data_IF_105720086597
#
_entry.id   IF_105720086597
#
_cell.length_a   1.000
_cell.length_b   1.000
_cell.length_c   1.000
_cell.angle_alpha   90.00
_cell.angle_beta   90.00
_cell.angle_gamma   90.00
#
_symmetry.space_group_name_H-M   'P 1'
#
loop_
_entity.id
_entity.type
_entity.pdbx_description
1 polymer ?
#
# COMPACT_ATOMS: atom_id res chain seq x y z
N UNK A 1 -25.53 29.49 41.32
CA UNK A 1 -26.46 28.55 41.58
C UNK A 1 -27.06 28.15 40.27
N UNK A 2 -26.54 27.32 39.70
CA UNK A 2 -26.61 26.94 38.49
C UNK A 2 -28.42 26.00 38.72
N UNK A 3 -29.41 26.27 37.97
CA UNK A 3 -30.89 25.62 38.41
C UNK A 3 -30.78 24.58 37.14
N UNK A 4 -31.16 23.44 37.43
CA UNK A 4 -31.61 22.58 36.58
C UNK A 4 -32.83 22.32 36.47
N UNK A 5 -33.13 23.02 35.13
CA UNK A 5 -34.49 23.30 34.43
C UNK A 5 -34.74 22.30 33.59
N UNK A 6 -34.94 21.20 34.27
CA UNK A 6 -35.42 19.61 33.57
C UNK A 6 -36.99 20.09 33.15
N UNK A 7 -36.73 19.97 31.27
CA UNK A 7 -37.34 20.28 30.20
C UNK A 7 -37.99 19.74 29.64
N UNK A 8 -37.81 18.42 29.29
CA UNK A 8 -38.23 17.40 28.01
C UNK A 8 -37.52 17.54 26.75
N UNK A 9 -36.40 16.77 26.73
CA UNK A 9 -36.32 16.45 25.19
C UNK A 9 -37.40 14.85 24.98
N UNK A 10 -38.48 15.25 24.41
CA UNK A 10 -39.08 14.15 23.87
C UNK A 10 -38.30 13.13 23.27
N UNK A 11 -38.70 11.62 23.74
CA UNK A 11 -37.73 10.27 22.97
C UNK A 11 -38.34 10.57 21.51
N UNK A 12 -39.08 11.29 21.05
CA UNK A 12 -39.11 11.35 19.24
C UNK A 12 -38.08 12.14 19.07
N UNK A 13 -37.80 13.65 19.46
CA UNK A 13 -37.15 13.97 18.86
C UNK A 13 -35.35 13.90 19.05
N UNK A 14 -35.19 12.88 20.19
CA UNK A 14 -33.52 12.34 20.16
C UNK A 14 -33.41 11.54 19.00
N UNK A 15 -34.49 10.36 19.28
CA UNK A 15 -34.94 9.42 17.96
C UNK A 15 -34.50 10.16 16.29
N UNK A 16 -35.21 11.24 16.03
CA UNK A 16 -35.33 11.97 15.24
C UNK A 16 -33.90 12.30 14.76
N UNK A 17 -33.62 12.94 15.78
CA UNK A 17 -31.95 13.58 15.57
C UNK A 17 -30.88 12.99 15.36
N UNK A 18 -31.17 11.52 15.98
CA UNK A 18 -29.97 9.92 16.22
C UNK A 18 -30.08 9.91 14.70
N UNK A 19 -31.47 9.22 13.97
CA UNK A 19 -31.93 8.91 12.61
C UNK A 19 -31.71 9.44 12.04
N UNK A 20 -31.98 10.88 11.93
CA UNK A 20 -30.65 12.04 10.77
C UNK A 20 -29.69 11.78 10.98
N UNK A 21 -28.93 11.64 12.26
CA UNK A 21 -27.38 11.98 12.17
C UNK A 21 -27.26 10.55 11.59
N UNK A 22 -27.62 9.05 12.11
CA UNK A 22 -27.07 7.55 11.59
C UNK A 22 -27.55 7.49 9.58
N UNK A 23 -28.26 8.43 9.06
CA UNK A 23 -28.86 8.39 7.80
C UNK A 23 -27.97 9.18 6.92
N UNK A 24 -27.67 10.05 7.38
CA UNK A 24 -26.36 11.87 6.93
C UNK A 24 -24.94 10.34 6.93
N UNK A 25 -24.60 9.72 8.43
CA UNK A 25 -23.82 8.93 8.38
C UNK A 25 -23.88 8.34 7.42
N UNK A 26 -24.73 6.54 7.06
CA UNK A 26 -24.92 5.97 6.43
C UNK A 26 -24.93 6.51 4.48
N UNK A 27 -25.48 7.77 4.65
CA UNK A 27 -25.14 7.76 3.45
C UNK A 27 -24.43 8.74 2.97
N UNK A 28 -23.28 9.20 3.93
CA UNK A 28 -21.95 9.15 3.79
C UNK A 28 -20.84 7.75 3.71
N UNK A 29 -21.11 6.72 4.44
CA UNK A 29 -20.40 6.30 4.11
C UNK A 29 -21.01 4.82 3.33
N UNK A 30 -22.27 4.89 2.24
CA UNK A 30 -22.83 4.59 0.80
C UNK A 30 -21.73 5.18 -0.02
N UNK A 31 -20.15 4.75 0.29
CA UNK A 31 -19.27 5.57 -0.93
C UNK A 31 -19.52 4.19 -1.85
N UNK A 32 -20.34 3.45 -2.69
CA UNK A 32 -19.75 2.54 -3.92
C UNK A 32 -19.77 1.60 -2.78
N UNK A 33 -19.35 0.01 -3.64
CA UNK A 33 -19.32 -1.17 -3.24
C UNK A 33 -18.93 -1.48 -1.72
N UNK A 34 -19.93 -1.55 -0.68
CA UNK A 34 -19.11 -1.92 0.91
C UNK A 34 -17.26 -2.29 0.90
N UNK A 35 -16.97 -2.36 1.78
CA UNK A 35 -15.75 -2.74 1.56
C UNK A 35 -15.21 -4.07 2.32
N UNK A 36 -16.36 -4.65 2.40
CA UNK A 36 -16.44 -6.03 2.62
C UNK A 36 -16.51 -7.10 0.92
N UNK A 37 -17.51 -5.79 -0.02
CA UNK A 37 -17.89 -6.80 -1.24
C UNK A 37 -16.20 -5.85 -2.36
N UNK A 38 -15.65 -4.90 -1.87
CA UNK A 38 -14.17 -4.81 -2.60
C UNK A 38 -13.21 -5.60 -2.38
N UNK A 39 -13.60 -6.57 -1.12
CA UNK A 39 -12.68 -6.99 -0.58
C UNK A 39 -12.71 -8.89 -1.08
N UNK A 40 -14.11 -9.20 -1.31
CA UNK A 40 -14.86 -10.21 -1.65
C UNK A 40 -14.59 -10.20 -3.25
N UNK A 41 -14.82 -8.98 -4.06
CA UNK A 41 -14.27 -9.19 -5.17
C UNK A 41 -12.71 -9.57 -5.77
N UNK A 42 -11.70 -9.47 -4.60
CA UNK A 42 -10.73 -10.06 -5.12
C UNK A 42 -10.13 -11.48 -4.91
N UNK A 43 -11.28 -12.01 -4.51
CA UNK A 43 -11.25 -13.65 -4.14
C UNK A 43 -10.42 -14.43 -5.18
N UNK A 44 -11.13 -14.38 -6.85
CA UNK A 44 -10.76 -15.03 -7.63
C UNK A 44 -9.21 -14.69 -8.36
N UNK A 45 -8.90 -13.26 -7.96
CA UNK A 45 -7.23 -12.89 -7.91
C UNK A 45 -6.67 -13.45 -7.24
N UNK A 46 -7.03 -13.48 -5.87
CA UNK A 46 -5.90 -14.18 -5.07
C UNK A 46 -5.94 -15.60 -5.33
N UNK A 47 -7.14 -16.74 -5.12
CA UNK A 47 -6.86 -18.04 -5.96
C UNK A 47 -6.00 -17.94 -7.57
N UNK A 48 -5.83 -17.22 -8.20
CA UNK A 48 -5.38 -17.25 -9.59
C UNK A 48 -3.49 -17.19 -8.78
N UNK A 49 -3.35 -16.33 -8.40
CA UNK A 49 -2.08 -15.69 -7.83
C UNK A 49 -1.36 -16.32 -6.88
N UNK A 50 -2.67 -17.19 -5.80
CA UNK A 50 -1.71 -18.24 -5.11
C UNK A 50 -1.15 -19.62 -5.48
N UNK A 51 -2.25 -19.98 -6.66
CA UNK A 51 -1.93 -20.88 -7.80
C UNK A 51 -0.34 -21.14 -8.16
N UNK A 52 -0.53 -19.80 -9.00
CA UNK A 52 0.53 -19.28 -9.74
C UNK A 52 2.64 -19.18 -8.28
N UNK A 53 1.81 -18.49 -7.14
CA UNK A 53 2.62 -18.51 -6.16
C UNK A 53 3.32 -19.97 -6.00
N UNK A 54 2.15 -21.03 -5.67
CA UNK A 54 2.75 -22.01 -5.26
C UNK A 54 3.90 -22.80 -6.12
N UNK A 55 3.64 -22.70 -7.47
CA UNK A 55 4.00 -23.26 -8.59
C UNK A 55 5.35 -22.42 -8.93
N UNK A 56 5.76 -21.36 -8.64
CA UNK A 56 7.06 -20.87 -8.86
C UNK A 56 8.13 -21.01 -7.79
N UNK A 57 7.93 -21.09 -6.27
CA UNK A 57 8.25 -21.77 -4.94
C UNK A 57 8.92 -22.89 -5.40
N UNK A 58 7.70 -23.93 -6.37
CA UNK A 58 8.51 -24.89 -6.66
C UNK A 58 9.73 -25.11 -7.32
N UNK A 59 9.90 -24.45 -8.16
CA UNK A 59 10.85 -23.82 -9.64
C UNK A 59 11.58 -22.53 -10.15
N UNK A 60 12.57 -22.61 -8.70
CA UNK A 60 13.49 -21.25 -8.81
C UNK A 60 12.61 -19.63 -8.12
N UNK A 61 13.54 -18.99 -7.05
CA UNK A 61 13.24 -17.62 -7.16
C UNK A 61 12.93 -17.02 -8.44
N UNK A 62 12.10 -16.37 -8.23
CA UNK A 62 11.21 -15.58 -9.69
C UNK A 62 12.43 -14.29 -10.10
N UNK A 63 12.82 -14.86 -11.22
CA UNK A 63 13.37 -13.42 -11.90
C UNK A 63 12.67 -12.17 -12.11
N UNK A 64 12.76 -10.78 -11.52
CA UNK A 64 12.45 -9.38 -11.57
C UNK A 64 12.11 -9.35 -13.10
N UNK A 65 12.21 -9.83 -13.80
CA UNK A 65 12.35 -9.11 -15.45
C UNK A 65 11.06 -9.92 -15.81
N UNK A 66 10.16 -9.08 -16.57
CA UNK A 66 9.45 -8.92 -18.19
C UNK A 66 8.20 -9.41 -18.23
N UNK A 67 7.18 -9.72 -16.38
CA UNK A 67 6.14 -10.48 -17.02
C UNK A 67 5.07 -9.78 -15.96
N UNK A 68 3.58 -8.58 -16.44
CA UNK A 68 3.19 -8.71 -15.56
C UNK A 68 2.34 -9.93 -14.10
N UNK A 69 3.77 -10.18 -13.07
CA UNK A 69 2.98 -10.76 -12.07
C UNK A 69 1.76 -10.92 -11.29
N UNK A 70 0.38 -12.21 -11.48
CA UNK A 70 -0.17 -12.68 -10.77
C UNK A 70 -0.67 -11.26 -9.89
N UNK A 71 0.77 -11.90 -8.82
CA UNK A 71 0.83 -11.40 -7.27
C UNK A 71 0.63 -9.89 -7.25
N UNK A 72 1.50 -8.82 -8.29
CA UNK A 72 1.56 -8.00 -8.49
C UNK A 72 0.52 -7.35 -8.22
N UNK A 73 -0.37 -7.54 -9.43
CA UNK A 73 -1.97 -7.25 -9.64
C UNK A 73 -2.85 -7.73 -9.11
N UNK A 74 -2.60 -8.40 -8.03
CA UNK A 74 -3.69 -8.81 -6.22
C UNK A 74 -3.56 -8.20 -5.55
N UNK A 75 -2.05 -7.88 -5.30
CA UNK A 75 -1.74 -6.94 -4.70
C UNK A 75 -2.12 -5.76 -4.46
N UNK A 76 -2.09 -5.25 -5.59
CA UNK A 76 -2.63 -3.25 -6.10
C UNK A 76 -4.42 -3.57 -5.75
N UNK A 77 -5.07 -4.47 -6.44
CA UNK A 77 -6.58 -4.97 -5.94
C UNK A 77 -6.70 -4.65 -4.18
N UNK A 78 -5.87 -5.96 -4.01
CA UNK A 78 -6.65 -5.64 -2.57
C UNK A 78 -5.87 -4.33 -1.67
N UNK A 79 -4.83 -3.56 -1.78
CA UNK A 79 -4.73 -2.46 -1.49
C UNK A 79 -5.36 -1.26 -1.48
N UNK A 80 -6.33 -1.51 -2.97
CA UNK A 80 -7.29 -0.31 -3.06
C UNK A 80 -8.82 -0.98 -2.67
N UNK A 81 -8.99 -2.37 -2.20
CA UNK A 81 -9.93 -3.08 -1.85
C UNK A 81 -10.02 -2.46 -0.13
N UNK A 82 -8.92 -2.64 0.44
CA UNK A 82 -8.36 -1.73 2.12
C UNK A 82 -8.41 -0.38 1.96
N UNK A 83 -8.19 0.08 0.69
CA UNK A 83 -8.50 1.97 0.66
C UNK A 83 -6.70 2.33 0.99
N UNK A 84 -5.95 1.41 0.90
CA UNK A 84 -4.71 1.84 1.10
C UNK A 84 -4.28 2.19 -0.64
N UNK A 85 -3.22 3.36 -1.18
CA UNK A 85 -2.72 3.59 -2.30
C UNK A 85 -1.44 3.05 -1.78
N UNK A 86 -0.98 1.86 -3.11
CA UNK A 86 0.32 1.57 -3.62
C UNK A 86 0.89 2.99 -3.35
N UNK A 87 1.95 2.65 -2.71
CA UNK A 87 3.58 3.47 -2.97
C UNK A 87 4.74 3.05 -2.72
N UNK A 88 5.38 2.04 -3.66
CA UNK A 88 6.18 1.25 -3.75
C UNK A 88 7.61 2.34 -3.04
N UNK A 89 8.54 1.88 -2.03
CA UNK A 89 9.83 2.26 -1.81
C UNK A 89 10.60 1.70 -1.20
N UNK A 90 11.96 2.41 -0.98
CA UNK A 90 12.66 1.13 0.03
C UNK A 90 13.11 2.30 1.32
N UNK A 91 12.80 2.06 2.32
CA UNK A 91 13.81 2.34 3.80
C UNK A 91 14.57 1.69 4.12
N UNK A 92 15.77 2.26 4.88
CA UNK A 92 16.92 1.88 4.97
C UNK A 92 16.72 1.46 6.92
N UNK A 93 16.83 0.74 7.31
CA UNK A 93 17.00 0.47 8.66
C UNK A 93 18.44 0.98 9.37
N UNK A 94 18.44 0.97 10.80
CA UNK A 94 19.43 1.74 10.97
C UNK A 94 21.18 1.18 11.16
N UNK A 95 20.38 -0.48 10.77
CA UNK A 95 22.14 -1.40 10.46
C UNK A 95 22.27 -0.75 8.78
N UNK A 96 21.54 -0.12 8.26
CA UNK A 96 21.77 -0.24 6.75
C UNK A 96 20.83 -0.98 5.97
N UNK A 97 20.20 -1.92 6.65
CA UNK A 97 19.29 -3.07 6.04
C UNK A 97 18.17 -2.34 5.12
N UNK A 98 18.60 -2.71 3.84
CA UNK A 98 16.99 -2.17 3.13
C UNK A 98 15.73 -3.33 2.92
N UNK A 99 14.48 -2.23 3.28
CA UNK A 99 13.41 -2.98 3.04
C UNK A 99 12.62 -2.52 2.26
N UNK A 100 12.18 -3.55 1.48
CA UNK A 100 11.26 -2.81 0.04
C UNK A 100 9.58 -2.57 0.65
N UNK A 101 9.08 -1.54 1.00
CA UNK A 101 7.21 -1.31 1.09
C UNK A 101 7.11 -1.18 -0.38
N UNK A 102 5.81 -1.51 -0.07
CA UNK A 102 4.24 -1.55 -0.57
C UNK A 102 3.74 -0.36 -1.07
N UNK A 103 3.62 -0.14 0.50
CA UNK A 103 3.01 1.54 1.12
C UNK A 103 3.23 1.43 2.57
N UNK A 104 3.80 2.92 2.36
CA UNK A 104 4.08 3.50 3.95
C UNK A 104 2.34 4.46 4.48
N UNK A 105 2.17 4.63 4.91
CA UNK A 105 1.21 5.38 6.05
C UNK A 105 1.79 6.10 7.00
N UNK A 106 1.59 7.75 6.68
CA UNK A 106 2.08 8.31 8.36
C UNK A 106 0.92 8.97 8.96
N UNK A 107 0.97 8.37 10.19
CA UNK A 107 -0.18 9.33 11.36
C UNK A 107 0.28 10.28 11.85
N UNK A 108 0.27 11.69 12.11
CA UNK A 108 0.42 12.87 13.06
C UNK A 108 1.78 13.10 12.53
N UNK A 109 2.75 12.50 11.24
CA UNK A 109 4.13 12.91 11.22
C UNK A 109 5.39 11.62 11.34
N UNK A 110 4.40 10.60 11.92
CA UNK A 110 5.24 9.42 12.05
C UNK A 110 4.40 8.23 11.16
N UNK A 111 5.45 7.07 11.22
CA UNK A 111 5.11 6.26 10.42
C UNK A 111 4.60 5.07 10.96
N UNK A 112 3.08 4.78 11.05
CA UNK A 112 1.93 4.54 11.76
C UNK A 112 1.86 2.78 10.90
N UNK A 113 2.38 3.08 9.65
CA UNK A 113 2.15 1.45 9.21
C UNK A 113 2.96 1.10 7.84
N UNK A 114 3.77 0.10 7.72
CA UNK A 114 4.41 -0.54 6.36
C UNK A 114 3.75 -1.96 6.05
N UNK A 115 3.93 -1.88 4.94
CA UNK A 115 2.80 -3.04 4.22
C UNK A 115 4.37 -3.41 3.47
N UNK A 116 4.72 -4.89 3.56
CA UNK A 116 6.12 -5.63 3.11
C UNK A 116 5.09 -6.69 1.92
N UNK A 117 6.14 -7.27 0.90
CA UNK A 117 5.77 -8.27 0.74
C UNK A 117 6.99 -9.27 0.91
N UNK A 118 6.57 -10.58 0.94
CA UNK A 118 6.90 -11.77 0.81
C UNK A 118 6.61 -12.88 -0.25
N UNK A 119 7.49 -14.05 -0.04
CA UNK A 119 7.30 -15.31 -0.94
C UNK A 119 6.31 -15.65 -0.14
N UNK A 120 5.28 -16.83 -0.68
CA UNK A 120 4.29 -17.79 -0.24
C UNK A 120 4.98 -19.24 0.03
N UNK A 121 5.10 -19.24 1.40
CA UNK A 121 5.50 -20.86 1.65
C UNK A 121 4.62 -21.29 2.59
N UNK A 122 3.44 -21.98 2.59
CA UNK A 122 2.53 -22.64 3.31
C UNK A 122 3.12 -23.30 4.64
N UNK A 123 4.41 -23.04 4.65
CA UNK A 123 4.92 -24.68 6.06
C UNK A 123 6.08 -23.11 6.53
N UNK A 124 6.30 -22.27 5.79
CA UNK A 124 7.34 -21.22 7.15
C UNK A 124 6.84 -20.70 7.69
N UNK A 125 7.23 -19.92 8.86
CA UNK A 125 6.56 -18.67 9.26
C UNK A 125 6.91 -17.61 8.33
N UNK A 126 5.59 -16.91 8.31
CA UNK A 126 5.76 -15.32 7.26
C UNK A 126 6.62 -14.32 7.56
N UNK A 127 7.00 -14.21 8.76
CA UNK A 127 8.69 -13.77 9.60
C UNK A 127 9.49 -14.08 8.91
N UNK A 128 9.91 -15.27 8.87
CA UNK A 128 11.05 -15.79 8.79
C UNK A 128 11.48 -15.73 7.12
N UNK A 129 10.70 -15.56 6.30
CA UNK A 129 10.06 -15.44 4.91
C UNK A 129 10.93 -14.56 3.61
N UNK A 130 11.45 -14.98 3.27
CA UNK A 130 12.49 -13.81 2.33
C UNK A 130 11.72 -12.71 1.99
N UNK A 131 12.03 -11.39 1.98
CA UNK A 131 11.28 -9.98 1.57
C UNK A 131 11.25 -10.32 0.34
N UNK A 132 10.02 -9.83 -1.07
CA UNK A 132 10.10 -10.06 -2.19
C UNK A 132 11.23 -8.23 -2.37
N UNK A 133 12.05 -8.14 -2.86
CA UNK A 133 12.79 -7.17 -3.80
C UNK A 133 12.27 -6.43 -5.21
N UNK A 134 11.23 -5.61 -4.98
CA UNK A 134 10.46 -5.43 -6.25
C UNK A 134 11.04 -3.80 -7.00
N UNK A 135 11.72 -3.27 -6.19
CA UNK A 135 12.60 -2.10 -7.05
C UNK A 135 13.47 -2.16 -7.84
N UNK A 136 12.73 -3.10 -9.03
CA UNK A 136 13.80 -2.72 -10.24
C UNK A 136 13.61 -0.73 -10.70
N UNK A 137 14.59 -0.63 -10.38
CA UNK A 137 14.66 1.24 -10.84
C UNK A 137 14.01 1.54 -12.14
N UNK A 138 12.94 1.86 -11.87
CA UNK A 138 12.25 2.80 -13.23
C UNK A 138 13.83 3.92 -13.39
N UNK A 139 14.07 3.48 -15.19
CA UNK A 139 15.71 3.79 -15.19
C UNK A 139 15.10 5.34 -15.27
N UNK A 140 15.60 6.30 -14.09
CA UNK A 140 15.83 7.47 -14.63
C UNK A 140 17.33 7.86 -14.68
N UNK A 141 17.58 7.52 -15.94
CA UNK A 141 18.92 8.30 -16.75
C UNK A 141 18.88 9.55 -16.16
N UNK A 142 19.61 9.50 -15.11
CA UNK A 142 20.35 10.86 -14.72
C UNK A 142 20.96 10.95 -16.00
N UNK A 143 21.27 11.73 -16.95
CA UNK A 143 21.66 12.23 -17.95
C UNK A 143 22.80 13.53 -16.68
N UNK A 144 23.74 12.99 -17.32
CA UNK A 144 24.75 13.60 -16.12
C UNK A 144 25.43 14.87 -17.37
N UNK A 145 25.16 16.20 -16.45
CA UNK A 145 25.40 17.18 -17.25
C UNK A 145 26.73 17.00 -17.82
N UNK A 146 26.73 16.35 -19.13
CA UNK A 146 28.27 16.49 -20.09
C UNK A 146 28.64 17.51 -19.82
N UNK A 147 30.06 17.93 -18.86
CA UNK A 147 30.35 19.40 -18.80
C UNK A 147 31.57 19.04 -20.18
N UNK A 148 31.06 20.43 -21.20
CA UNK A 148 32.02 20.21 -22.42
C UNK A 148 33.44 20.33 -21.78
N UNK A 149 34.53 19.54 -22.40
CA UNK A 149 35.83 19.76 -22.26
C UNK A 149 36.38 20.77 -23.16
N UNK A 150 36.50 21.71 -22.62
CA UNK A 150 37.17 22.77 -22.71
C UNK A 150 38.40 22.77 -23.21
N UNK A 151 39.04 22.42 -24.38
CA UNK A 151 40.22 22.28 -25.37
C UNK A 151 40.83 23.34 -24.43
N UNK A 152 41.64 23.60 -24.03
CA UNK A 152 42.41 25.00 -23.82
C UNK A 152 44.11 24.44 -24.42
N UNK A 153 44.34 24.85 -25.84
CA UNK A 153 45.38 24.87 -26.42
C UNK A 153 46.75 25.59 -25.74
N UNK A 154 47.96 24.81 -25.71
CA UNK A 154 48.93 25.66 -25.03
C UNK A 154 49.50 26.08 -25.98
N UNK A 155 49.39 27.94 -25.85
CA UNK A 155 50.51 28.66 -26.61
C UNK A 155 51.69 28.31 -25.58
N UNK A 156 52.65 28.10 -26.89
CA UNK A 156 53.90 28.42 -26.42
C UNK A 156 54.99 28.78 -27.28
N UNK A 157 56.33 29.42 -27.20
CA UNK A 157 56.53 30.37 -26.70
C UNK A 157 56.91 31.63 -28.00
#
# INVERSE_FOLDING_TARGET
MIRNVNGFYSPHYFDSLLQRDLHEFAAQHTLGAQPWRRLANCASAYFDARTHALQDSAESPPRADDAPHPTLDLHARLLDALGYTPNPHTVFLDDGTPLPLLARLERDGQDWLWILETTLDPDADPLDQPLVDRTTPRNNHHREPTTPRNNSVPAGP
#
